data_IF_009787927083
#
_entry.id   IF_009787927083
#
_cell.length_a   1.000
_cell.length_b   1.000
_cell.length_c   1.000
_cell.angle_alpha   90.00
_cell.angle_beta   90.00
_cell.angle_gamma   90.00
#
_symmetry.space_group_name_H-M   'P 1'
#
loop_
_entity.id
_entity.type
_entity.pdbx_description
1 polymer ?
#
# COMPACT_ATOMS: atom_id res chain seq x y z
N UNK A 1 -31.87 15.23 44.31
CA UNK A 1 -31.41 14.33 43.44
C UNK A 1 -31.54 14.19 41.88
N UNK A 2 -32.60 14.81 41.62
CA UNK A 2 -32.67 14.47 40.15
C UNK A 2 -32.12 15.94 39.53
N UNK A 3 -31.89 16.88 40.16
CA UNK A 3 -30.63 18.13 39.44
C UNK A 3 -29.51 17.34 38.84
N UNK A 4 -28.84 16.35 39.66
CA UNK A 4 -27.84 15.50 39.54
C UNK A 4 -27.62 14.26 38.65
N UNK A 5 -28.97 14.10 38.13
CA UNK A 5 -29.50 13.19 37.42
C UNK A 5 -29.10 13.59 35.76
N UNK A 6 -30.10 14.54 35.61
CA UNK A 6 -29.82 15.86 34.22
C UNK A 6 -28.82 16.00 34.24
N UNK A 7 -27.47 16.54 35.29
CA UNK A 7 -26.52 17.42 34.75
C UNK A 7 -25.41 16.09 34.09
N UNK A 8 -25.56 14.49 34.61
CA UNK A 8 -24.84 13.33 34.19
C UNK A 8 -25.06 13.44 32.89
N UNK A 9 -26.80 13.16 32.23
CA UNK A 9 -26.84 13.19 31.53
C UNK A 9 -26.40 14.15 30.33
N UNK A 10 -26.28 15.24 30.60
CA UNK A 10 -25.81 16.42 29.78
C UNK A 10 -24.76 16.10 29.49
N UNK A 11 -23.97 15.93 30.36
CA UNK A 11 -22.22 15.36 30.39
C UNK A 11 -22.18 14.89 29.45
N UNK A 12 -22.12 13.75 29.20
CA UNK A 12 -22.26 12.17 28.56
C UNK A 12 -22.59 12.64 26.93
N UNK A 13 -23.65 13.21 26.95
CA UNK A 13 -24.29 13.90 25.56
C UNK A 13 -23.37 14.65 24.64
N UNK A 14 -22.87 15.63 25.88
CA UNK A 14 -21.67 16.40 25.23
C UNK A 14 -20.45 15.84 25.21
N UNK A 15 -19.98 15.37 26.04
CA UNK A 15 -18.60 14.32 26.00
C UNK A 15 -18.86 13.15 24.48
N UNK A 16 -20.17 12.65 24.02
CA UNK A 16 -20.07 11.96 23.15
C UNK A 16 -20.03 12.95 21.93
N UNK A 17 -20.37 13.98 21.82
CA UNK A 17 -20.56 15.22 20.60
C UNK A 17 -19.22 15.33 20.78
N UNK A 18 -18.32 15.68 21.38
CA UNK A 18 -17.20 15.92 21.55
C UNK A 18 -16.22 14.93 20.60
N UNK A 19 -16.67 13.52 20.97
CA UNK A 19 -15.77 12.58 20.94
C UNK A 19 -16.23 11.79 18.91
N UNK A 20 -17.54 12.21 18.85
CA UNK A 20 -17.76 12.11 17.37
C UNK A 20 -17.21 13.22 16.63
N UNK A 21 -17.03 14.55 16.63
CA UNK A 21 -16.72 15.57 16.35
C UNK A 21 -15.02 15.51 16.35
N UNK A 22 -14.18 14.76 17.20
CA UNK A 22 -12.76 14.33 17.16
C UNK A 22 -12.48 13.50 16.48
N UNK A 23 -13.70 12.44 16.13
CA UNK A 23 -13.24 11.79 14.89
C UNK A 23 -13.84 11.63 14.17
N UNK A 24 -14.43 12.60 13.60
CA UNK A 24 -15.19 13.27 12.10
C UNK A 24 -13.59 14.22 11.86
N UNK A 25 -13.20 14.67 12.47
CA UNK A 25 -11.99 15.99 12.13
C UNK A 25 -10.80 14.66 12.00
N UNK A 26 -10.43 13.81 12.52
CA UNK A 26 -9.64 12.20 12.38
C UNK A 26 -9.96 11.88 10.96
N UNK A 27 -10.85 11.83 10.62
CA UNK A 27 -11.31 11.08 9.62
C UNK A 27 -11.09 12.06 8.50
N UNK A 28 -11.69 13.30 8.61
CA UNK A 28 -11.29 14.41 7.21
C UNK A 28 -9.40 14.83 7.27
N UNK A 29 -8.44 14.63 8.24
CA UNK A 29 -7.22 14.75 8.21
C UNK A 29 -6.56 13.83 7.04
N UNK A 30 -7.04 12.50 7.65
CA UNK A 30 -7.20 11.03 6.84
C UNK A 30 -6.80 11.30 5.24
N UNK A 31 -8.11 11.41 4.84
CA UNK A 31 -8.76 12.32 3.94
C UNK A 31 -7.60 12.58 3.06
N UNK A 32 -7.80 14.06 3.31
CA UNK A 32 -6.66 15.09 3.16
C UNK A 32 -5.61 14.42 2.87
N UNK A 33 -4.34 14.23 3.62
CA UNK A 33 -3.55 13.58 3.56
C UNK A 33 -3.18 12.61 2.91
N UNK A 34 -4.37 11.60 2.49
CA UNK A 34 -4.32 10.71 1.11
C UNK A 34 -4.76 11.64 0.01
N UNK A 35 -5.22 12.44 0.04
CA UNK A 35 -5.24 13.55 -0.85
C UNK A 35 -3.92 13.81 -1.50
N UNK A 36 -3.39 14.50 -0.54
CA UNK A 36 -2.22 14.81 -0.88
C UNK A 36 -1.15 14.03 -1.29
N UNK A 37 -1.05 13.22 -0.18
CA UNK A 37 0.25 12.22 -0.93
C UNK A 37 -0.24 11.19 -2.04
N UNK A 38 -1.51 11.27 -2.92
CA UNK A 38 -1.35 10.90 -4.07
C UNK A 38 -1.55 11.85 -5.08
N UNK A 39 -1.37 13.07 -5.00
CA UNK A 39 -1.23 14.59 -5.70
C UNK A 39 0.04 14.89 -6.06
N UNK A 40 1.02 14.64 -4.33
CA UNK A 40 2.61 14.88 -4.53
C UNK A 40 2.81 13.64 -5.35
N UNK A 41 2.59 12.36 -4.96
CA UNK A 41 2.87 11.14 -6.04
C UNK A 41 2.74 11.47 -7.76
N UNK A 42 1.34 11.75 -7.48
CA UNK A 42 1.14 12.05 -9.36
C UNK A 42 1.55 13.08 -9.99
N UNK A 43 2.58 13.93 -8.87
CA UNK A 43 3.01 15.38 -9.85
C UNK A 43 4.46 14.67 -9.96
N UNK A 44 5.20 13.79 -8.94
CA UNK A 44 7.11 13.48 -9.27
C UNK A 44 6.54 12.24 -10.19
N UNK A 45 5.43 11.67 -10.06
CA UNK A 45 5.62 10.32 -10.94
C UNK A 45 4.30 10.18 -12.37
N UNK A 46 3.82 10.97 -12.45
CA UNK A 46 2.89 11.63 -12.83
C UNK A 46 2.13 10.26 -14.27
N UNK A 47 2.96 9.87 -14.82
CA UNK A 47 2.63 8.52 -15.54
C UNK A 47 2.68 7.28 -14.98
N UNK A 48 1.43 6.12 -15.01
CA UNK A 48 1.41 4.87 -14.20
C UNK A 48 2.47 4.13 -14.83
N UNK A 49 3.25 4.18 -15.49
CA UNK A 49 4.45 3.19 -16.01
C UNK A 49 5.55 3.80 -15.41
N UNK A 50 5.64 5.27 -15.36
CA UNK A 50 6.77 5.38 -14.20
C UNK A 50 7.20 5.16 -13.08
N UNK A 51 5.47 5.45 -12.08
CA UNK A 51 5.49 4.68 -10.99
C UNK A 51 5.53 3.50 -10.72
N UNK A 52 5.36 2.45 -11.83
CA UNK A 52 5.52 1.17 -11.75
C UNK A 52 6.86 0.84 -11.93
N UNK A 53 7.63 1.27 -13.14
CA UNK A 53 9.53 1.53 -13.05
C UNK A 53 9.68 1.69 -11.47
N UNK A 54 9.73 2.70 -11.34
CA UNK A 54 10.52 2.99 -9.89
C UNK A 54 10.00 2.29 -8.85
N UNK A 55 9.17 1.64 -8.83
CA UNK A 55 8.58 0.51 -7.47
C UNK A 55 9.75 -0.77 -8.17
N UNK A 56 9.67 -1.14 -9.02
CA UNK A 56 10.44 -2.21 -9.54
C UNK A 56 11.65 -2.15 -9.54
N UNK A 57 12.36 -0.79 -10.16
CA UNK A 57 13.51 -0.72 -9.87
C UNK A 57 14.37 -0.54 -8.57
N UNK A 58 13.44 -0.13 -7.13
CA UNK A 58 13.80 -0.18 -5.66
C UNK A 58 13.36 -1.30 -5.55
N UNK A 59 12.80 -2.10 -5.78
CA UNK A 59 12.28 -3.85 -5.40
C UNK A 59 13.51 -4.55 -6.10
N UNK A 60 14.06 -4.29 -7.31
CA UNK A 60 15.35 -5.18 -7.76
C UNK A 60 16.52 -4.64 -6.86
N UNK A 61 16.49 -3.71 -7.10
CA UNK A 61 18.17 -3.45 -6.02
C UNK A 61 18.30 -4.22 -4.71
N UNK A 62 16.98 -3.63 -3.84
CA UNK A 62 16.89 -4.80 -2.21
C UNK A 62 16.79 -5.94 -2.70
N UNK A 63 16.34 -7.04 -3.59
CA UNK A 63 16.44 -8.47 -4.03
C UNK A 63 17.72 -8.47 -4.56
N UNK A 64 18.64 -7.89 -5.45
CA UNK A 64 20.00 -7.84 -5.55
C UNK A 64 20.89 -9.09 -4.86
N UNK A 65 20.98 -8.54 -3.38
CA UNK A 65 21.68 -9.37 -2.30
C UNK A 65 21.19 -10.93 -2.08
N UNK A 66 19.76 -10.67 -2.48
CA UNK A 66 18.88 -12.56 -1.80
C UNK A 66 19.12 -13.17 -3.39
N UNK A 67 19.76 -12.73 -4.47
CA UNK A 67 19.68 -13.65 -5.33
C UNK A 67 21.57 -14.10 -5.56
N UNK A 68 22.39 -12.84 -5.14
CA UNK A 68 23.51 -13.64 -5.33
C UNK A 68 23.66 -14.48 -4.69
N UNK A 69 22.99 -14.40 -3.44
CA UNK A 69 23.26 -15.51 -1.81
C UNK A 69 22.30 -17.03 -1.69
N UNK A 70 21.85 -17.09 -2.82
CA UNK A 70 20.63 -18.20 -2.69
C UNK A 70 19.80 -18.64 -1.68
N UNK A 71 19.32 -17.14 -1.53
CA UNK A 71 18.38 -17.69 -0.62
C UNK A 71 17.35 -18.00 -1.29
N UNK A 72 16.19 -18.49 0.19
CA UNK A 72 14.91 -18.85 0.26
C UNK A 72 13.74 -17.98 -0.69
N UNK A 73 12.65 -18.58 -0.99
CA UNK A 73 11.91 -18.00 -2.31
C UNK A 73 10.69 -17.18 -1.00
N UNK A 74 10.42 -17.65 -0.02
CA UNK A 74 10.11 -17.24 1.38
C UNK A 74 10.36 -16.04 1.50
N UNK A 75 12.01 -15.72 1.70
CA UNK A 75 12.27 -14.28 2.30
C UNK A 75 11.86 -13.55 0.77
N UNK A 76 12.48 -13.90 -0.24
CA UNK A 76 12.15 -12.88 -1.63
C UNK A 76 10.41 -12.95 -1.56
N UNK A 77 9.68 -13.21 -0.95
CA UNK A 77 8.05 -13.48 -1.14
C UNK A 77 7.68 -12.22 0.20
N UNK A 78 8.33 -12.54 1.38
CA UNK A 78 8.20 -11.42 2.41
C UNK A 78 8.50 -10.15 1.93
N UNK A 79 9.74 -9.91 1.23
CA UNK A 79 10.12 -8.62 0.67
C UNK A 79 9.11 -7.79 -0.34
N UNK A 80 8.65 -8.65 -1.24
CA UNK A 80 7.63 -8.33 -1.96
C UNK A 80 6.18 -7.55 -2.08
N UNK A 81 5.79 -8.96 -0.46
CA UNK A 81 4.58 -8.77 0.50
C UNK A 81 4.66 -7.58 0.72
N UNK A 82 6.23 -6.81 1.77
CA UNK A 82 6.07 -5.61 1.81
C UNK A 82 5.96 -4.38 1.49
N UNK A 83 6.63 -4.73 -0.05
CA UNK A 83 6.64 -3.41 -1.19
C UNK A 83 5.19 -3.66 -1.60
N UNK A 84 4.43 -4.77 -1.57
CA UNK A 84 3.34 -4.60 -2.26
C UNK A 84 2.16 -3.74 -1.08
N UNK A 85 2.69 -3.78 0.57
CA UNK A 85 1.59 -2.95 1.41
C UNK A 85 1.74 -1.54 1.66
N UNK A 86 3.06 -1.23 0.78
CA UNK A 86 3.95 0.06 1.55
C UNK A 86 3.19 1.15 0.15
N UNK A 87 3.13 0.29 -1.20
CA UNK A 87 3.32 0.88 -2.23
C UNK A 87 1.92 1.09 -2.99
N UNK A 88 1.27 0.07 -2.82
CA UNK A 88 -0.40 -0.44 -2.59
C UNK A 88 -1.09 0.46 -2.21
N UNK A 89 -1.07 1.69 -1.64
CA UNK A 89 -1.20 3.13 -1.48
C UNK A 89 -1.25 4.09 -2.42
N UNK A 90 -0.17 3.92 -2.86
CA UNK A 90 0.49 4.97 -4.23
C UNK A 90 0.16 4.60 -5.39
N UNK A 91 -0.72 3.06 -5.45
CA UNK A 91 -1.64 2.64 -7.16
C UNK A 91 -0.92 1.66 -7.29
N UNK A 92 0.28 1.09 -7.01
CA UNK A 92 0.49 -0.30 -7.31
C UNK A 92 -0.25 -1.47 -6.73
N UNK A 93 -0.63 -1.82 -8.08
CA UNK A 93 -2.27 -3.12 -8.18
C UNK A 93 -1.65 -4.45 -7.77
N UNK A 94 -0.24 -4.83 -8.33
CA UNK A 94 0.61 -6.07 -8.10
C UNK A 94 1.46 -5.99 -8.29
N UNK A 95 2.39 -6.73 -7.94
CA UNK A 95 3.99 -7.09 -7.98
C UNK A 95 4.29 -8.95 -8.72
N UNK A 96 5.30 -8.90 -9.71
CA UNK A 96 5.64 -9.71 -10.36
C UNK A 96 7.13 -10.05 -10.06
N UNK A 97 7.37 -10.97 -9.46
CA UNK A 97 8.95 -11.41 -9.85
C UNK A 97 9.08 -12.53 -10.82
N UNK A 98 9.75 -12.31 -11.92
CA UNK A 98 10.14 -13.30 -13.12
C UNK A 98 11.78 -13.54 -12.67
N UNK A 99 12.07 -14.92 -12.92
CA UNK A 99 13.42 -15.25 -13.45
C UNK A 99 13.72 -14.85 -15.16
N UNK A 100 14.95 -15.54 -15.37
CA UNK A 100 15.39 -15.14 -16.25
C UNK A 100 15.16 -15.80 -17.58
N UNK A 101 13.86 -17.24 -17.45
CA UNK A 101 13.41 -17.59 -18.56
C UNK A 101 11.69 -17.09 -18.60
N UNK A 102 11.42 -16.30 -17.53
CA UNK A 102 10.04 -15.63 -17.43
C UNK A 102 8.90 -16.29 -16.62
N UNK A 103 9.49 -17.01 -15.97
CA UNK A 103 8.85 -17.80 -14.92
C UNK A 103 8.32 -16.87 -13.52
N UNK A 104 7.30 -16.58 -13.28
CA UNK A 104 6.59 -16.13 -11.92
C UNK A 104 7.26 -16.79 -10.63
N UNK A 105 8.60 -16.18 -9.84
CA UNK A 105 9.04 -16.86 -8.65
C UNK A 105 8.23 -16.82 -7.72
N UNK A 106 7.80 -15.36 -7.59
CA UNK A 106 6.68 -14.67 -6.81
C UNK A 106 6.12 -13.57 -7.21
N UNK A 107 4.60 -13.72 -6.70
CA UNK A 107 3.70 -12.72 -7.22
C UNK A 107 2.72 -12.38 -5.52
N UNK A 108 2.34 -10.93 -5.79
CA UNK A 108 0.89 -10.31 -5.55
C UNK A 108 -0.86 -10.74 -5.60
N UNK A 109 -0.55 -11.46 -6.99
CA UNK A 109 -1.57 -11.27 -7.61
C UNK A 109 -2.95 -12.50 -6.98
N UNK A 110 -4.27 -11.48 -6.84
CA UNK A 110 -4.98 -12.87 -6.17
C UNK A 110 -5.56 -14.04 -7.47
N UNK A 111 -5.06 -15.02 -7.24
CA UNK A 111 -5.71 -16.42 -8.30
C UNK A 111 -3.86 -16.37 -9.09
N UNK A 112 -4.34 -17.08 -10.21
CA UNK A 112 -3.88 -17.35 -11.34
C UNK A 112 -2.82 -15.97 -11.93
N UNK A 113 -1.85 -15.63 -11.79
CA UNK A 113 -1.28 -14.50 -13.02
C UNK A 113 -1.65 -15.01 -14.31
N UNK A 114 -2.18 -13.88 -15.12
CA UNK A 114 -2.60 -13.74 -16.07
C UNK A 114 -1.27 -13.58 -17.34
N UNK A 115 -1.45 -14.57 -18.42
CA UNK A 115 -0.04 -14.39 -19.18
C UNK A 115 0.51 -13.23 -19.75
N UNK A 116 -1.04 -12.50 -20.24
CA UNK A 116 -0.68 -10.92 -20.88
C UNK A 116 0.01 -10.09 -20.18
N UNK A 117 0.45 -10.30 -18.29
CA UNK A 117 0.92 -9.41 -18.26
C UNK A 117 2.21 -10.14 -17.90
N UNK A 118 2.34 -10.88 -17.82
CA UNK A 118 4.26 -11.64 -18.48
C UNK A 118 4.90 -11.29 -19.28
N UNK A 119 3.51 -11.23 -20.91
CA UNK A 119 3.94 -10.94 -21.72
C UNK A 119 4.25 -9.37 -22.34
N UNK A 120 3.81 -8.59 -21.33
CA UNK A 120 4.16 -7.58 -21.47
C UNK A 120 5.24 -6.96 -20.56
N UNK A 121 5.72 -7.66 -19.64
CA UNK A 121 7.20 -7.30 -19.46
C UNK A 121 8.21 -8.05 -19.20
N UNK A 122 8.75 -8.74 -20.68
CA UNK A 122 9.42 -9.67 -21.56
C UNK A 122 10.86 -9.26 -20.45
N UNK A 123 11.80 -10.10 -19.87
CA UNK A 123 12.84 -10.07 -19.29
C UNK A 123 14.03 -9.90 -20.92
N UNK A 124 14.48 -8.98 -20.80
CA UNK A 124 15.79 -8.38 -21.79
C UNK A 124 17.07 -9.24 -21.64
#
# INVERSE_FOLDING_TARGET
MLEKIKSLGLRWKFGGLIFVALLLTVLILLITLRGFLNREFEALYGDPATKGLFVADLLANELEPFIETNRDAQEVQQTVDTYKAVYGIYGVQYLLVLDATSNVIVDTYQGRVPQSLIDLNPVS
#
